data_IF_507631690286
#
_entry.id   IF_507631690286
#
_cell.length_a   1.000
_cell.length_b   1.000
_cell.length_c   1.000
_cell.angle_alpha   90.00
_cell.angle_beta   90.00
_cell.angle_gamma   90.00
#
_symmetry.space_group_name_H-M   'P 1'
#
loop_
_entity.id
_entity.type
_entity.pdbx_description
1 polymer ?
#
# COMPACT_ATOMS: atom_id res chain seq x y z
N UNK A 1 -17.65 -23.52 15.51
CA UNK A 1 -18.69 -22.30 14.53
C UNK A 1 -19.51 -22.85 14.25
N UNK A 2 -20.68 -22.39 14.97
CA UNK A 2 -22.09 -22.77 14.56
C UNK A 2 -22.67 -21.71 14.05
N UNK A 3 -22.65 -21.37 12.70
CA UNK A 3 -23.01 -20.14 11.51
C UNK A 3 -24.17 -20.68 11.11
N UNK A 4 -25.50 -19.94 12.22
CA UNK A 4 -26.94 -20.30 12.14
C UNK A 4 -27.41 -20.07 10.55
N UNK A 5 -28.41 -19.74 10.14
CA UNK A 5 -29.30 -19.49 9.14
C UNK A 5 -28.94 -18.58 8.21
N UNK A 6 -28.01 -17.50 8.55
CA UNK A 6 -27.37 -16.02 8.33
C UNK A 6 -25.99 -16.16 8.71
N UNK A 7 -25.34 -15.41 8.01
CA UNK A 7 -24.28 -14.69 7.86
C UNK A 7 -23.54 -13.97 7.70
N UNK A 8 -22.45 -13.22 7.17
CA UNK A 8 -22.12 -12.33 6.79
C UNK A 8 -20.48 -11.83 6.61
N UNK A 9 -19.91 -11.28 5.57
CA UNK A 9 -18.20 -10.63 6.04
C UNK A 9 -18.12 -9.45 6.90
N UNK A 10 -17.40 -9.75 7.41
CA UNK A 10 -16.47 -8.70 7.87
C UNK A 10 -15.10 -8.58 7.70
N UNK A 11 -14.45 -7.49 7.06
CA UNK A 11 -13.59 -7.61 6.45
C UNK A 11 -12.68 -6.55 6.41
N UNK A 12 -11.57 -6.49 6.22
CA UNK A 12 -10.52 -5.44 6.73
C UNK A 12 -10.07 -5.52 4.57
N UNK A 13 -9.54 -4.40 4.23
CA UNK A 13 -8.56 -4.41 3.09
C UNK A 13 -7.45 -3.65 2.81
N UNK A 14 -6.47 -3.66 1.98
CA UNK A 14 -5.53 -2.92 2.33
C UNK A 14 -4.72 -3.43 1.25
N UNK A 15 -3.04 -2.65 0.86
CA UNK A 15 -2.23 -3.43 -0.51
C UNK A 15 -1.04 -3.05 0.42
N UNK A 16 -0.05 -3.74 -0.59
CA UNK A 16 1.36 -4.08 0.03
C UNK A 16 2.17 -3.70 -1.12
N UNK A 17 2.08 -2.88 -2.57
CA UNK A 17 3.14 -2.01 -3.40
C UNK A 17 2.83 -1.15 -2.84
N UNK A 18 4.31 -0.38 -3.26
CA UNK A 18 4.57 1.11 -2.92
C UNK A 18 5.41 2.05 -4.07
N UNK A 19 5.45 2.98 -4.23
CA UNK A 19 5.55 3.43 -5.20
C UNK A 19 7.30 3.62 -5.45
N UNK A 20 7.74 2.63 -6.96
CA UNK A 20 9.32 2.43 -6.35
C UNK A 20 9.68 2.84 -8.27
N UNK A 21 10.86 2.18 -8.40
CA UNK A 21 11.23 2.43 -10.24
C UNK A 21 11.86 0.60 -10.47
N UNK A 22 10.85 0.35 -11.08
CA UNK A 22 10.62 -1.22 -12.05
C UNK A 22 12.13 -0.45 -12.64
N UNK A 23 12.76 -1.98 -13.21
CA UNK A 23 14.12 -2.08 -14.26
C UNK A 23 13.49 -3.10 -15.37
N UNK A 24 13.68 -2.06 -16.19
CA UNK A 24 12.94 -2.47 -17.89
C UNK A 24 13.71 -3.60 -18.00
N UNK A 25 12.71 -4.57 -19.17
CA UNK A 25 13.21 -5.66 -19.91
C UNK A 25 14.65 -5.90 -20.59
N UNK A 26 15.15 -4.21 -21.28
CA UNK A 26 16.72 -4.52 -21.44
C UNK A 26 17.00 -3.20 -20.18
N UNK A 27 17.99 -3.63 -19.25
CA UNK A 27 17.90 -3.05 -17.79
C UNK A 27 19.32 -2.22 -18.07
N UNK A 28 19.86 -2.41 -18.82
CA UNK A 28 21.21 -1.82 -18.77
C UNK A 28 21.45 -0.58 -19.80
N UNK A 29 22.50 0.71 -19.61
CA UNK A 29 22.62 1.83 -20.18
C UNK A 29 23.56 2.17 -20.07
N UNK A 30 24.27 2.36 -21.08
CA UNK A 30 25.99 3.02 -21.08
C UNK A 30 25.62 4.17 -20.22
N UNK A 31 26.95 4.86 -19.79
CA UNK A 31 27.17 6.05 -19.19
C UNK A 31 28.17 6.62 -19.42
N UNK A 32 28.41 7.91 -19.22
CA UNK A 32 29.54 8.99 -19.89
C UNK A 32 30.57 8.28 -18.97
N UNK A 33 31.76 8.10 -19.19
CA UNK A 33 33.42 7.66 -18.50
C UNK A 33 33.53 6.09 -18.25
N UNK A 34 32.56 5.72 -18.71
CA UNK A 34 32.77 3.98 -18.68
C UNK A 34 31.86 3.60 -18.12
N UNK A 35 30.47 4.19 -17.68
CA UNK A 35 29.92 4.06 -15.97
C UNK A 35 28.61 3.26 -16.99
N UNK A 36 28.55 2.01 -16.00
CA UNK A 36 26.86 1.14 -16.24
C UNK A 36 25.36 1.62 -15.46
N UNK A 37 24.69 2.34 -15.79
CA UNK A 37 23.36 2.39 -15.45
C UNK A 37 22.64 1.23 -15.80
N UNK A 38 21.47 1.71 -14.86
CA UNK A 38 19.73 0.47 -15.04
C UNK A 38 19.02 1.49 -16.14
N UNK A 39 18.18 1.12 -16.75
CA UNK A 39 17.06 1.58 -17.53
C UNK A 39 15.69 1.11 -16.61
N UNK A 40 15.13 2.20 -16.12
CA UNK A 40 13.92 1.55 -15.14
C UNK A 40 12.68 2.97 -15.88
N UNK A 41 11.79 2.66 -15.62
CA UNK A 41 10.57 3.17 -15.38
C UNK A 41 9.62 3.25 -13.76
N UNK A 42 9.08 4.48 -13.60
CA UNK A 42 8.12 4.89 -12.44
C UNK A 42 7.32 3.97 -12.54
N UNK A 43 6.86 3.04 -11.27
CA UNK A 43 5.85 2.42 -11.08
C UNK A 43 5.15 3.29 -9.68
N UNK A 44 3.84 3.84 -9.98
CA UNK A 44 2.89 4.42 -9.44
C UNK A 44 3.36 6.09 -8.98
N UNK A 45 3.04 6.60 -8.69
CA UNK A 45 3.03 8.22 -8.32
C UNK A 45 3.94 9.05 -7.11
N UNK A 46 5.12 8.80 -6.99
CA UNK A 46 6.25 8.99 -5.92
C UNK A 46 7.00 10.50 -6.24
N UNK A 47 7.54 10.75 -5.25
CA UNK A 47 8.29 11.96 -4.53
C UNK A 47 9.69 11.82 -5.31
N UNK A 48 9.89 12.15 -6.53
CA UNK A 48 10.80 11.61 -7.53
C UNK A 48 12.54 12.24 -6.51
N UNK A 49 12.42 13.37 -5.96
CA UNK A 49 13.71 13.82 -5.55
C UNK A 49 14.39 13.58 -4.46
N UNK A 50 13.49 12.34 -3.25
CA UNK A 50 13.55 11.72 -2.15
C UNK A 50 14.16 10.68 -2.62
N UNK A 51 14.44 9.77 -3.94
CA UNK A 51 15.23 8.79 -4.24
C UNK A 51 16.56 8.84 -4.59
N UNK A 52 17.01 10.74 -4.64
CA UNK A 52 18.58 10.89 -5.21
C UNK A 52 19.11 10.57 -3.85
N UNK A 53 20.34 10.04 -4.04
CA UNK A 53 21.72 10.47 -3.01
C UNK A 53 21.83 9.26 -1.83
N UNK A 54 20.96 8.37 -2.20
CA UNK A 54 20.78 7.11 -1.44
C UNK A 54 21.42 5.93 -1.74
N UNK A 55 21.55 4.66 -1.37
CA UNK A 55 22.21 3.59 -1.43
C UNK A 55 21.14 3.17 -1.78
N UNK A 56 20.27 2.24 -3.08
CA UNK A 56 19.27 1.49 -3.63
C UNK A 56 19.71 -0.37 -3.51
N UNK A 57 18.89 -1.16 -3.11
CA UNK A 57 19.16 -2.55 -3.32
C UNK A 57 18.13 -2.85 -4.46
N UNK A 58 17.79 -3.73 -5.09
CA UNK A 58 17.07 -4.48 -5.59
C UNK A 58 16.03 -5.98 -5.29
N UNK A 59 14.96 -5.68 -5.58
CA UNK A 59 14.10 -6.75 -5.14
C UNK A 59 13.17 -7.02 -5.67
N UNK A 60 12.20 -7.90 -5.76
CA UNK A 60 11.20 -8.49 -6.84
C UNK A 60 11.57 -10.10 -7.36
N UNK A 61 10.80 -10.51 -7.93
CA UNK A 61 11.08 -11.92 -8.86
C UNK A 61 11.45 -12.28 -9.98
N UNK A 62 12.01 -13.59 -10.33
CA UNK A 62 12.92 -13.63 -11.74
C UNK A 62 12.29 -14.88 -11.80
N UNK A 63 12.13 -14.96 -13.43
CA UNK A 63 11.30 -16.61 -14.21
C UNK A 63 12.75 -16.93 -14.27
N UNK A 64 12.83 -18.36 -14.09
CA UNK A 64 14.17 -19.18 -14.58
C UNK A 64 13.40 -20.28 -14.84
N UNK A 65 14.22 -21.00 -16.04
CA UNK A 65 13.40 -22.46 -16.58
C UNK A 65 14.28 -23.13 -15.67
N UNK A 66 13.50 -24.28 -15.43
CA UNK A 66 14.49 -25.48 -14.83
C UNK A 66 13.84 -26.55 -15.85
N UNK A 67 14.62 -27.08 -17.00
CA UNK A 67 14.12 -27.99 -17.72
C UNK A 67 12.79 -27.58 -18.79
N UNK A 68 11.88 -28.31 -18.41
CA UNK A 68 10.15 -28.40 -18.92
C UNK A 68 9.80 -27.20 -18.02
N UNK A 69 10.40 -26.64 -17.02
CA UNK A 69 9.44 -25.77 -16.27
C UNK A 69 9.91 -24.81 -16.16
N UNK A 70 8.98 -23.70 -15.80
CA UNK A 70 9.61 -22.02 -15.69
C UNK A 70 9.29 -21.84 -13.90
N UNK A 71 9.62 -21.64 -13.70
CA UNK A 71 9.65 -20.94 -11.95
C UNK A 71 9.89 -19.74 -11.54
N UNK A 72 9.35 -19.32 -10.33
CA UNK A 72 9.19 -17.94 -9.73
C UNK A 72 10.33 -17.96 -8.73
N UNK A 73 11.23 -17.48 -8.58
CA UNK A 73 11.95 -17.39 -7.62
C UNK A 73 12.36 -15.55 -7.04
N UNK A 74 11.98 -15.90 -5.67
CA UNK A 74 12.96 -14.21 -5.31
C UNK A 74 14.01 -13.93 -5.19
N UNK A 75 14.46 -12.85 -5.30
CA UNK A 75 15.32 -12.13 -5.09
C UNK A 75 15.16 -10.54 -4.32
N UNK A 76 16.10 -10.45 -3.75
CA UNK A 76 16.77 -9.22 -2.50
C UNK A 76 17.84 -9.26 -1.84
N UNK A 77 18.61 -8.29 -3.10
CA UNK A 77 20.19 -8.42 -2.70
C UNK A 77 20.33 -7.53 -1.03
N UNK A 78 21.22 -8.70 -0.79
CA UNK A 78 21.48 -8.42 0.47
C UNK A 78 22.14 -6.63 1.15
N UNK A 79 22.78 -6.33 -0.29
CA UNK A 79 23.34 -5.15 -0.39
C UNK A 79 22.60 -4.06 -1.13
N UNK A 80 22.87 -2.75 -1.17
CA UNK A 80 22.73 -1.87 -2.02
C UNK A 80 23.90 -1.88 -3.01
N UNK A 81 23.27 -1.69 -4.31
CA UNK A 81 23.84 -2.00 -5.75
C UNK A 81 23.88 -1.14 -6.29
N UNK A 82 22.77 -0.30 -6.52
CA UNK A 82 22.46 1.10 -7.35
C UNK A 82 22.36 2.21 -6.28
N UNK A 83 22.61 3.76 -7.17
CA UNK A 83 22.52 4.76 -6.75
C UNK A 83 21.91 5.47 -7.92
N UNK A 84 21.34 6.84 -7.32
CA UNK A 84 20.50 7.90 -8.51
C UNK A 84 21.61 8.92 -7.83
N UNK A 85 22.50 9.72 -8.43
CA UNK A 85 23.17 10.59 -7.97
C UNK A 85 22.38 12.03 -8.25
N UNK A 86 22.50 13.02 -7.65
CA UNK A 86 22.26 14.54 -7.82
C UNK A 86 23.44 14.77 -8.61
N UNK A 87 23.12 15.54 -9.58
CA UNK A 87 24.19 16.54 -10.35
C UNK A 87 24.35 17.76 -9.55
N UNK A 88 25.98 18.25 -8.89
CA UNK A 88 26.85 18.91 -8.42
C UNK A 88 26.10 20.20 -8.26
N UNK A 89 25.91 20.77 -7.00
CA UNK A 89 25.58 22.08 -7.01
C UNK A 89 26.42 23.07 -7.77
N UNK A 90 27.49 23.58 -8.35
CA UNK A 90 28.07 23.73 -9.02
C UNK A 90 27.92 23.87 -10.52
N UNK A 91 27.32 22.37 -11.05
CA UNK A 91 26.94 22.53 -12.22
C UNK A 91 25.64 22.65 -12.52
N UNK A 92 24.62 22.75 -11.78
CA UNK A 92 23.12 22.86 -11.63
C UNK A 92 22.89 24.34 -10.44
N UNK A 93 23.42 25.35 -10.57
CA UNK A 93 23.11 26.22 -9.65
C UNK A 93 21.46 26.58 -9.49
N UNK A 94 20.91 26.25 -9.98
CA UNK A 94 19.48 27.28 -10.14
C UNK A 94 18.78 26.00 -9.73
N UNK A 95 19.15 24.79 -8.73
CA UNK A 95 18.50 23.52 -8.36
C UNK A 95 17.37 24.16 -7.32
N UNK A 96 17.68 25.02 -6.42
CA UNK A 96 16.72 25.40 -5.22
C UNK A 96 15.72 26.41 -5.53
N UNK A 97 16.00 26.89 -6.51
CA UNK A 97 14.65 27.66 -7.32
C UNK A 97 14.09 26.98 -8.08
N UNK A 98 13.70 25.12 -8.08
CA UNK A 98 12.83 24.67 -8.77
C UNK A 98 13.67 23.51 -9.41
N UNK A 99 13.08 22.48 -9.11
CA UNK A 99 13.55 21.01 -9.47
C UNK A 99 12.90 20.02 -10.09
N UNK A 100 12.31 20.01 -11.04
CA UNK A 100 11.46 18.79 -11.87
C UNK A 100 12.40 17.83 -12.89
N UNK A 101 12.90 16.58 -12.00
CA UNK A 101 13.55 15.85 -12.75
C UNK A 101 13.16 15.22 -13.59
N UNK A 102 13.91 14.56 -14.83
CA UNK A 102 13.66 14.18 -16.04
C UNK A 102 13.78 12.80 -16.07
N UNK A 103 12.88 11.62 -15.82
CA UNK A 103 13.21 10.17 -14.95
C UNK A 103 13.52 9.70 -16.30
N UNK A 104 13.62 9.51 -18.05
CA UNK A 104 14.57 9.09 -18.33
C UNK A 104 15.86 9.50 -18.58
N UNK A 105 16.72 10.77 -17.90
CA UNK A 105 17.92 11.14 -17.60
C UNK A 105 18.39 11.29 -16.80
N UNK A 106 17.67 12.01 -15.47
CA UNK A 106 18.35 12.41 -14.37
C UNK A 106 18.13 10.85 -13.47
N UNK A 107 17.18 10.21 -13.45
CA UNK A 107 16.75 8.99 -12.65
C UNK A 107 16.85 7.71 -13.08
N UNK A 108 18.14 7.60 -13.86
CA UNK A 108 18.55 6.12 -14.17
C UNK A 108 19.85 5.99 -13.15
N UNK A 109 19.53 4.48 -12.00
CA UNK A 109 20.10 3.96 -11.47
C UNK A 109 21.92 3.80 -11.62
N UNK A 110 23.21 4.12 -11.56
CA UNK A 110 23.89 3.88 -11.84
C UNK A 110 24.41 2.58 -10.44
N UNK A 111 25.28 1.66 -11.27
CA UNK A 111 25.35 0.26 -10.97
C UNK A 111 27.10 0.39 -11.28
N UNK A 112 27.66 0.45 -11.64
CA UNK A 112 29.29 0.68 -12.00
C UNK A 112 29.76 1.75 -12.39
N UNK A 113 30.71 1.97 -11.82
CA UNK A 113 32.10 2.75 -12.07
C UNK A 113 32.90 2.62 -13.18
N UNK A 114 33.01 1.39 -14.27
CA UNK A 114 33.84 1.10 -15.38
C UNK A 114 34.24 -0.43 -15.17
N UNK A 115 33.97 -1.56 -14.02
CA UNK A 115 34.28 -2.84 -13.64
C UNK A 115 33.04 -3.37 -14.11
N UNK A 116 31.90 -3.06 -14.33
CA UNK A 116 31.10 -3.94 -15.46
C UNK A 116 30.29 -3.62 -16.63
N UNK A 117 30.21 -4.22 -17.82
CA UNK A 117 29.49 -3.82 -18.84
C UNK A 117 28.51 -4.08 -19.43
N UNK A 118 28.20 -3.69 -20.41
CA UNK A 118 26.92 -3.73 -21.04
C UNK A 118 26.70 -5.44 -21.29
N UNK A 119 25.97 -6.10 -20.62
CA UNK A 119 25.64 -7.94 -20.66
C UNK A 119 25.68 -8.14 -19.33
N UNK A 120 26.35 -7.68 -18.30
CA UNK A 120 26.68 -8.04 -16.85
C UNK A 120 25.76 -8.55 -15.97
N UNK A 121 24.33 -8.10 -16.14
CA UNK A 121 23.38 -7.91 -15.32
C UNK A 121 22.43 -8.77 -15.24
N UNK A 122 22.47 -9.38 -16.09
CA UNK A 122 21.94 -11.17 -15.92
C UNK A 122 22.42 -11.62 -15.01
N UNK A 123 23.91 -11.69 -15.75
CA UNK A 123 24.99 -12.67 -14.81
C UNK A 123 24.81 -12.20 -13.70
N UNK A 124 24.69 -11.29 -13.34
CA UNK A 124 24.97 -10.67 -11.37
C UNK A 124 23.67 -10.81 -10.58
N UNK A 125 22.65 -11.17 -11.41
CA UNK A 125 21.41 -11.98 -10.87
C UNK A 125 21.21 -13.42 -10.99
N UNK A 126 21.89 -13.79 -11.90
CA UNK A 126 22.22 -15.17 -11.84
C UNK A 126 22.93 -16.14 -10.59
N UNK A 127 23.96 -15.15 -10.35
CA UNK A 127 24.99 -15.48 -9.26
C UNK A 127 24.10 -15.32 -7.96
N UNK A 128 23.29 -14.02 -7.76
CA UNK A 128 22.41 -14.11 -6.92
C UNK A 128 21.32 -15.18 -6.50
N UNK A 129 20.64 -15.52 -7.36
CA UNK A 129 20.06 -16.86 -7.68
C UNK A 129 20.75 -18.87 -7.92
N UNK A 130 21.50 -18.47 -8.19
CA UNK A 130 22.72 -19.81 -7.99
C UNK A 130 22.14 -20.32 -9.29
N UNK A 131 22.16 -19.81 -10.32
CA UNK A 131 21.33 -20.32 -11.45
C UNK A 131 21.97 -19.57 -12.61
N UNK A 132 22.23 -20.10 -13.87
CA UNK A 132 22.79 -19.79 -15.47
C UNK A 132 21.83 -18.23 -15.69
N UNK A 133 22.44 -17.41 -16.50
CA UNK A 133 22.02 -16.88 -16.71
C UNK A 133 20.98 -16.98 -17.96
N UNK A 134 21.52 -17.69 -18.52
CA UNK A 134 20.53 -18.47 -20.22
C UNK A 134 19.31 -18.92 -19.28
N UNK A 135 18.99 -19.08 -18.09
CA UNK A 135 18.08 -19.59 -17.24
C UNK A 135 16.91 -18.55 -16.77
N UNK A 136 17.02 -17.22 -17.40
CA UNK A 136 16.80 -16.19 -16.81
C UNK A 136 15.51 -16.08 -18.15
N UNK A 137 14.26 -16.43 -17.84
CA UNK A 137 13.17 -15.87 -18.86
C UNK A 137 12.55 -14.15 -18.75
N UNK A 138 12.60 -14.06 -17.55
CA UNK A 138 12.02 -12.73 -17.35
C UNK A 138 12.37 -12.36 -15.61
N UNK A 139 11.87 -10.95 -15.91
CA UNK A 139 12.10 -10.45 -14.57
C UNK A 139 11.09 -9.43 -14.16
N UNK A 140 10.74 -8.99 -13.01
CA UNK A 140 10.08 -8.10 -12.02
C UNK A 140 10.65 -7.51 -11.05
N UNK A 141 11.53 -6.64 -11.25
CA UNK A 141 12.79 -5.97 -10.37
C UNK A 141 12.57 -5.01 -9.82
N UNK A 142 12.63 -4.36 -8.42
CA UNK A 142 12.30 -3.19 -8.45
C UNK A 142 13.83 -2.51 -7.38
N UNK A 143 13.72 -1.01 -7.21
CA UNK A 143 14.52 -0.36 -6.73
C UNK A 143 13.93 -0.24 -4.88
N UNK A 144 14.79 -0.69 -4.22
CA UNK A 144 14.33 -1.02 -2.54
C UNK A 144 15.09 0.45 -1.88
N UNK A 145 14.57 1.11 -1.30
CA UNK A 145 15.28 1.90 -0.50
C UNK A 145 15.45 1.14 0.84
N UNK A 146 16.77 0.36 1.45
CA UNK A 146 16.86 -0.47 2.63
C UNK A 146 17.47 0.35 4.38
N UNK A 147 16.76 1.55 3.70
CA UNK A 147 17.25 2.46 5.20
C UNK A 147 15.98 1.61 5.78
N UNK A 148 16.77 1.75 7.25
CA UNK A 148 16.28 1.13 8.43
C UNK A 148 15.25 1.77 9.05
N UNK A 149 13.76 0.80 9.70
CA UNK A 149 13.33 1.37 10.25
C UNK A 149 13.14 2.51 11.49
N UNK A 150 12.82 3.85 11.98
CA UNK A 150 13.57 4.35 13.08
C UNK A 150 12.60 5.18 14.04
N UNK A 151 11.84 4.94 15.36
CA UNK A 151 10.99 5.41 16.30
C UNK A 151 12.15 6.61 17.07
N UNK A 152 11.75 7.87 16.33
CA UNK A 152 12.83 8.83 16.69
C UNK A 152 11.93 10.53 16.95
N UNK A 153 12.47 11.68 17.53
CA UNK A 153 12.21 12.85 18.46
C UNK A 153 12.28 12.59 19.90
N UNK A 154 12.16 13.79 20.46
CA UNK A 154 12.68 14.04 21.66
C UNK A 154 11.47 13.20 22.54
N UNK A 155 10.72 12.95 21.97
CA UNK A 155 9.43 12.23 23.40
C UNK A 155 8.97 10.42 22.72
N UNK A 156 9.92 10.04 21.41
CA UNK A 156 9.95 8.88 20.34
C UNK A 156 7.99 8.95 19.78
N UNK A 157 7.67 9.71 19.14
CA UNK A 157 6.72 10.31 19.05
C UNK A 157 6.52 9.69 17.41
N UNK A 158 7.52 9.91 16.68
CA UNK A 158 7.08 9.50 14.98
C UNK A 158 8.23 8.07 14.50
N UNK A 159 7.60 7.65 13.68
CA UNK A 159 8.30 6.59 13.41
C UNK A 159 8.39 6.50 11.96
N UNK A 160 9.49 6.38 11.47
CA UNK A 160 9.85 6.27 9.92
C UNK A 160 10.42 5.13 9.35
N UNK A 161 9.94 4.76 8.39
CA UNK A 161 10.54 3.60 7.32
C UNK A 161 10.29 3.87 6.04
N UNK A 162 10.51 3.52 4.95
CA UNK A 162 10.04 3.05 3.70
C UNK A 162 8.37 2.67 3.50
N UNK A 163 7.84 2.72 3.02
CA UNK A 163 6.12 1.58 2.79
C UNK A 163 5.39 1.77 3.47
N UNK A 164 5.55 2.77 4.43
CA UNK A 164 4.44 2.63 5.35
C UNK A 164 3.00 2.64 4.71
N UNK A 165 3.26 3.55 3.50
CA UNK A 165 2.15 3.55 2.52
C UNK A 165 2.24 2.10 1.54
N UNK A 166 1.68 1.32 1.80
CA UNK A 166 0.14 0.90 3.05
C UNK A 166 0.68 -0.47 3.49
N UNK A 167 2.23 -0.54 4.04
CA UNK A 167 2.24 -1.84 4.88
C UNK A 167 1.60 -1.51 6.45
N UNK A 168 1.69 -0.20 7.10
CA UNK A 168 1.31 -0.04 7.69
C UNK A 168 -0.11 -0.35 8.04
N UNK A 169 -1.14 -0.12 6.80
CA UNK A 169 -2.55 -0.35 7.08
C UNK A 169 -2.68 -2.16 6.82
N UNK A 170 -2.02 -2.67 6.16
CA UNK A 170 -1.99 -3.99 5.69
C UNK A 170 -1.13 -5.17 7.06
N UNK A 171 -0.26 -4.37 7.73
CA UNK A 171 0.30 -5.02 9.29
C UNK A 171 -0.83 -4.98 10.30
N UNK A 172 -1.39 -3.59 10.31
CA UNK A 172 -2.35 -3.24 11.50
C UNK A 172 -3.65 -4.14 11.40
N UNK A 173 -4.35 -3.93 9.75
CA UNK A 173 -5.33 -4.88 9.31
C UNK A 173 -5.23 -6.49 9.62
N UNK A 174 -3.91 -7.13 9.35
CA UNK A 174 -3.58 -8.45 9.66
C UNK A 174 -3.62 -8.64 10.97
N UNK A 175 -2.55 -7.91 12.17
CA UNK A 175 -3.03 -8.34 13.34
C UNK A 175 -4.07 -8.33 14.27
N UNK A 176 -4.99 -7.22 13.54
CA UNK A 176 -6.30 -7.28 14.16
C UNK A 176 -7.03 -8.68 13.53
N UNK A 177 -7.13 -8.77 12.34
CA UNK A 177 -7.30 -10.20 12.05
C UNK A 177 -7.31 -11.89 12.67
N UNK A 178 -5.92 -11.63 12.95
CA UNK A 178 -5.31 -12.87 13.76
C UNK A 178 -6.10 -12.82 15.18
N UNK A 179 -5.84 -11.37 15.58
CA UNK A 179 -6.00 -11.24 17.71
C UNK A 179 -7.21 -10.93 18.01
N UNK A 180 -8.51 -10.43 16.85
CA UNK A 180 -9.90 -11.34 17.13
C UNK A 180 -10.65 -12.24 16.90
N UNK A 181 -11.47 -12.30 17.98
CA UNK A 181 -12.33 -13.76 17.95
C UNK A 181 -13.43 -13.81 17.89
N UNK A 182 -14.18 -14.05 16.53
CA UNK A 182 -15.58 -13.83 16.05
C UNK A 182 -16.19 -15.52 15.94
N UNK A 183 -17.12 -15.69 16.59
CA UNK A 183 -18.41 -17.05 16.74
C UNK A 183 -19.09 -16.70 15.55
N UNK A 184 -19.38 -15.95 15.16
CA UNK A 184 -20.80 -15.50 14.60
C UNK A 184 -20.64 -14.88 12.74
N UNK A 185 -19.57 -14.05 12.81
CA UNK A 185 -19.47 -14.04 11.16
C UNK A 185 -18.07 -14.53 10.89
N UNK A 186 -18.06 -14.27 9.30
CA UNK A 186 -16.78 -15.01 8.23
C UNK A 186 -15.86 -13.44 8.32
N UNK A 187 -14.88 -13.32 9.59
CA UNK A 187 -13.98 -12.52 9.15
C UNK A 187 -12.91 -12.92 8.18
N UNK A 188 -12.68 -11.89 7.43
CA UNK A 188 -11.72 -11.92 6.02
C UNK A 188 -10.56 -10.60 6.29
N UNK A 189 -9.17 -10.57 5.77
CA UNK A 189 -8.43 -10.38 5.35
C UNK A 189 -8.09 -10.55 4.09
N UNK A 190 -7.93 -8.85 3.58
CA UNK A 190 -7.42 -8.95 1.98
C UNK A 190 -6.38 -8.22 1.91
N UNK A 191 -5.67 -8.44 1.17
CA UNK A 191 -4.59 -7.46 0.58
C UNK A 191 -3.79 -7.96 -0.76
N UNK A 192 -4.28 -6.52 -1.24
CA UNK A 192 -4.03 -6.36 -2.62
C UNK A 192 -3.03 -5.99 -3.15
N UNK A 193 -2.37 -5.87 -4.43
CA UNK A 193 -1.75 -5.45 -4.79
C UNK A 193 -1.83 -4.37 -6.32
N UNK A 194 -0.77 -3.84 -6.67
CA UNK A 194 -1.06 -2.97 -7.67
C UNK A 194 -2.09 -1.72 -7.72
N UNK A 195 -2.14 -1.25 -6.39
CA UNK A 195 -2.87 -0.10 -6.05
C UNK A 195 -2.51 1.31 -6.33
N UNK A 196 -1.32 1.46 -6.57
CA UNK A 196 -0.08 2.22 -7.03
C UNK A 196 0.01 2.68 -8.37
N UNK A 197 -0.29 1.61 -9.36
CA UNK A 197 -0.67 1.81 -10.59
C UNK A 197 -1.84 1.73 -10.94
N UNK A 198 -3.69 1.64 -10.23
CA UNK A 198 -4.56 1.64 -10.39
C UNK A 198 -5.34 0.17 -10.19
N UNK A 199 -5.33 -0.76 -9.71
CA UNK A 199 -5.47 -1.89 -9.16
C UNK A 199 -6.08 -2.80 -10.44
N UNK A 200 -6.05 -2.21 -11.41
CA UNK A 200 -6.30 -3.01 -12.68
C UNK A 200 -5.67 -4.01 -13.26
N UNK A 201 -5.34 -4.99 -12.35
CA UNK A 201 -4.88 -6.10 -12.59
C UNK A 201 -5.31 -7.21 -11.91
N UNK A 202 -4.51 -8.78 -11.99
CA UNK A 202 -5.46 -10.04 -11.55
C UNK A 202 -5.42 -9.96 -9.94
N UNK A 203 -4.67 -9.42 -8.97
CA UNK A 203 -4.37 -9.29 -8.05
C UNK A 203 -4.59 -7.96 -7.39
N UNK A 204 -5.34 -6.77 -8.09
CA UNK A 204 -5.71 -5.63 -8.16
C UNK A 204 -7.18 -5.65 -7.37
N UNK A 205 -7.81 -4.56 -6.67
CA UNK A 205 -8.98 -4.23 -6.07
C UNK A 205 -10.06 -4.40 -7.12
N UNK A 206 -9.34 -3.82 -8.09
CA UNK A 206 -10.83 -4.27 -9.39
C UNK A 206 -11.22 -5.63 -9.90
N UNK A 207 -10.13 -6.23 -9.78
CA UNK A 207 -10.36 -8.10 -10.31
C UNK A 207 -11.39 -8.40 -9.36
N UNK A 208 -12.08 -9.74 -10.16
CA UNK A 208 -12.34 -10.60 -9.00
C UNK A 208 -12.28 -11.44 -7.97
N UNK A 209 -10.98 -11.24 -7.55
CA UNK A 209 -10.17 -11.94 -6.70
C UNK A 209 -10.83 -11.86 -5.36
N UNK A 210 -11.39 -10.80 -4.83
CA UNK A 210 -11.82 -10.99 -3.44
C UNK A 210 -13.56 -11.58 -4.09
N UNK A 211 -14.08 -11.17 -4.86
CA UNK A 211 -15.71 -11.46 -5.15
C UNK A 211 -15.33 -13.36 -5.41
N UNK A 212 -14.21 -14.10 -5.90
CA UNK A 212 -14.06 -15.03 -5.96
C UNK A 212 -13.77 -16.06 -4.78
N UNK A 213 -13.10 -15.34 -4.13
CA UNK A 213 -12.68 -16.16 -2.87
C UNK A 213 -13.61 -15.92 -1.91
N UNK A 214 -14.74 -14.98 -1.84
CA UNK A 214 -15.94 -14.84 -0.80
C UNK A 214 -17.06 -16.06 -1.45
N UNK A 215 -17.19 -16.10 -2.31
CA UNK A 215 -18.06 -16.78 -3.20
C UNK A 215 -17.51 -18.56 -2.91
N UNK A 216 -16.50 -18.52 -2.98
CA UNK A 216 -15.87 -19.91 -2.78
C UNK A 216 -15.71 -20.39 -1.16
N UNK A 217 -15.34 -19.31 -0.22
CA UNK A 217 -15.80 -19.43 1.24
C UNK A 217 -17.42 -19.69 1.44
N UNK A 218 -19.02 -19.22 0.97
CA UNK A 218 -19.87 -19.17 0.64
C UNK A 218 -20.42 -20.85 0.61
N UNK A 219 -19.77 -21.29 -0.59
CA UNK A 219 -19.66 -22.58 -1.02
C UNK A 219 -19.00 -23.62 -0.35
N UNK A 220 -17.64 -23.66 0.49
CA UNK A 220 -17.47 -24.27 1.34
C UNK A 220 -18.03 -24.62 2.69
N UNK A 221 -18.94 -23.28 3.44
CA UNK A 221 -19.78 -23.54 4.56
C UNK A 221 -21.24 -24.10 3.89
N UNK A 222 -21.36 -24.75 2.57
CA UNK A 222 -22.53 -25.24 2.47
C UNK A 222 -23.98 -24.25 1.65
N UNK A 223 -23.54 -23.38 1.42
CA UNK A 223 -24.58 -22.39 1.08
C UNK A 223 -24.55 -21.88 -0.36
N UNK A 224 -25.82 -21.94 -0.71
CA UNK A 224 -26.15 -21.14 -2.36
C UNK A 224 -25.97 -19.78 -2.73
N UNK A 225 -25.99 -19.45 -3.92
CA UNK A 225 -25.98 -18.32 -4.75
C UNK A 225 -26.50 -17.41 -3.73
N UNK A 226 -28.07 -17.74 -3.47
CA UNK A 226 -28.74 -16.96 -2.86
C UNK A 226 -28.46 -16.10 -1.01
N UNK A 227 -27.98 -17.22 -0.52
CA UNK A 227 -27.38 -17.06 0.54
C UNK A 227 -25.96 -16.19 0.75
N UNK A 228 -25.19 -16.39 -0.52
CA UNK A 228 -24.03 -15.39 -0.85
C UNK A 228 -24.23 -14.20 -1.13
N UNK A 229 -25.39 -13.94 -1.93
CA UNK A 229 -25.98 -12.26 -2.09
C UNK A 229 -26.50 -12.02 -0.73
N UNK A 230 -27.39 -12.13 -0.22
CA UNK A 230 -27.64 -11.87 1.08
C UNK A 230 -26.68 -11.34 2.64
N UNK A 231 -25.91 -12.52 2.38
CA UNK A 231 -24.46 -12.24 2.82
C UNK A 231 -23.57 -11.00 2.74
N UNK A 232 -23.30 -10.48 1.37
CA UNK A 232 -22.76 -9.62 0.81
C UNK A 232 -23.49 -8.09 1.24
N UNK A 233 -24.99 -8.15 1.31
CA UNK A 233 -25.90 -7.39 1.40
C UNK A 233 -25.39 -6.53 3.06
N UNK A 234 -25.48 -7.94 3.79
CA UNK A 234 -25.44 -7.55 5.35
C UNK A 234 -23.40 -7.47 5.68
N UNK A 235 -23.01 -7.40 5.02
CA UNK A 235 -21.55 -7.49 5.16
C UNK A 235 -20.85 -5.79 5.15
N UNK A 236 -19.94 -5.71 6.07
CA UNK A 236 -19.07 -4.38 5.48
C UNK A 236 -17.65 -4.79 5.87
N UNK A 237 -16.91 -3.57 4.78
CA UNK A 237 -15.57 -3.32 4.12
C UNK A 237 -15.33 -2.35 4.96
N UNK A 238 -13.59 -2.44 5.41
CA UNK A 238 -13.41 -1.87 6.08
C UNK A 238 -12.15 -1.38 5.32
N UNK A 239 -12.19 -0.39 4.49
CA UNK A 239 -10.53 -0.18 3.18
C UNK A 239 -9.67 0.40 4.01
N UNK A 240 -8.29 0.05 4.52
CA UNK A 240 -7.40 0.52 5.07
C UNK A 240 -6.43 1.17 4.68
N UNK A 241 -5.99 2.33 4.04
CA UNK A 241 -5.19 3.19 3.25
C UNK A 241 -4.49 4.21 3.73
N UNK A 242 -3.27 4.24 3.62
CA UNK A 242 -2.76 5.78 5.02
C UNK A 242 -3.50 6.88 4.74
N UNK A 243 -3.36 8.21 5.49
CA UNK A 243 -4.09 9.00 5.24
C UNK A 243 -3.34 10.44 5.25
N UNK A 244 -3.14 11.11 4.50
CA UNK A 244 -2.36 12.55 4.48
C UNK A 244 -2.60 13.37 5.98
N UNK A 245 -1.51 13.42 7.04
CA UNK A 245 -1.34 14.50 7.55
C UNK A 245 -1.26 15.95 7.15
N UNK A 246 -2.47 16.36 8.30
CA UNK A 246 -1.50 17.90 7.95
C UNK A 246 0.06 18.31 8.05
N UNK A 247 0.61 18.82 6.95
CA UNK A 247 2.43 19.27 7.06
C UNK A 247 2.28 20.64 7.71
N UNK A 248 3.35 20.89 8.89
CA UNK A 248 3.62 21.50 9.19
C UNK A 248 3.80 23.02 8.86
N UNK A 249 4.43 22.82 7.89
CA UNK A 249 4.56 24.10 7.24
C UNK A 249 4.16 24.27 5.64
N UNK A 250 2.67 23.37 5.65
CA UNK A 250 2.03 24.21 4.42
C UNK A 250 0.46 23.67 4.68
N UNK A 251 0.19 24.04 5.98
CA UNK A 251 -1.28 24.14 6.28
C UNK A 251 -2.56 24.08 5.88
N UNK A 252 -2.27 25.48 4.63
CA UNK A 252 -3.13 25.42 3.55
C UNK A 252 -3.43 24.69 2.57
N UNK A 253 -2.76 23.67 2.68
CA UNK A 253 -3.20 22.29 1.39
C UNK A 253 -4.00 21.61 2.12
N UNK A 254 -4.42 21.33 3.31
CA UNK A 254 -5.45 20.86 3.98
C UNK A 254 -6.44 21.50 3.82
N UNK A 255 -7.76 20.70 4.06
CA UNK A 255 -8.83 21.60 4.36
C UNK A 255 -8.72 21.86 5.82
N UNK A 256 -9.23 23.08 6.16
CA UNK A 256 -9.37 23.98 7.59
C UNK A 256 -10.03 23.88 8.37
N UNK A 257 -10.99 22.80 8.17
CA UNK A 257 -11.95 22.03 9.41
C UNK A 257 -11.46 20.24 9.64
N UNK A 258 -10.93 19.90 8.26
CA UNK A 258 -10.91 18.33 8.38
C UNK A 258 -9.49 18.48 8.97
N UNK A 259 -8.24 18.27 9.20
CA UNK A 259 -7.49 18.23 9.38
C UNK A 259 -7.07 17.14 10.65
N UNK A 260 -5.91 16.67 9.76
CA UNK A 260 -5.33 15.24 10.75
C UNK A 260 -4.35 15.16 11.04
N UNK A 261 -4.42 14.75 12.34
CA UNK A 261 -2.50 15.13 12.80
C UNK A 261 -2.06 13.74 13.07
N UNK A 262 -0.60 13.50 13.32
CA UNK A 262 -0.22 12.44 13.97
C UNK A 262 -0.21 12.34 15.27
N UNK A 263 -0.30 10.70 15.48
CA UNK A 263 -0.74 10.47 16.99
C UNK A 263 -2.26 10.64 17.29
N UNK A 264 -3.29 11.11 16.80
CA UNK A 264 -4.55 11.86 16.77
C UNK A 264 -5.14 10.63 16.59
N UNK A 265 -5.34 9.60 16.32
CA UNK A 265 -6.30 8.61 16.29
C UNK A 265 -6.21 7.71 14.54
N UNK A 266 -7.22 7.01 14.52
CA UNK A 266 -7.43 6.55 13.09
C UNK A 266 -8.38 7.44 12.22
N UNK A 267 -7.90 7.70 11.44
CA UNK A 267 -8.62 8.65 10.08
C UNK A 267 -10.24 7.71 9.29
N UNK A 268 -10.81 8.46 9.97
CA UNK A 268 -12.28 8.68 8.51
C UNK A 268 -12.28 9.30 7.52
N UNK A 269 -11.93 8.73 5.91
CA UNK A 269 -11.38 9.52 4.91
C UNK A 269 -12.96 9.61 4.05
N UNK A 270 -13.27 10.67 3.74
CA UNK A 270 -14.51 11.12 2.97
C UNK A 270 -14.40 11.98 1.53
N UNK A 271 -14.72 11.62 0.76
CA UNK A 271 -14.66 12.37 -0.78
C UNK A 271 -16.23 12.42 -1.57
N UNK A 272 -17.06 13.41 -1.94
CA UNK A 272 -18.17 13.81 -2.88
C UNK A 272 -18.11 12.96 -3.93
N UNK A 273 -17.27 12.56 -4.30
CA UNK A 273 -17.24 12.21 -5.54
C UNK A 273 -16.79 10.21 -5.40
N UNK A 274 -17.05 9.85 -4.60
CA UNK A 274 -16.80 8.38 -3.62
C UNK A 274 -15.15 7.98 -4.17
N UNK A 275 -14.41 8.58 -4.91
CA UNK A 275 -13.04 8.22 -4.57
C UNK A 275 -12.66 7.59 -3.53
N UNK A 276 -13.34 7.84 -2.30
CA UNK A 276 -13.61 7.03 -1.26
C UNK A 276 -14.64 6.89 -0.78
N UNK A 277 -15.27 5.35 -0.41
CA UNK A 277 -16.48 4.79 -0.19
C UNK A 277 -17.15 5.21 1.01
N UNK A 278 -16.38 5.56 1.90
CA UNK A 278 -17.50 5.97 3.39
C UNK A 278 -18.77 6.97 3.22
N UNK A 279 -19.46 6.38 3.46
CA UNK A 279 -20.92 7.16 3.41
C UNK A 279 -21.82 7.47 5.05
N UNK A 280 -22.23 8.04 5.14
CA UNK A 280 -22.54 8.82 6.28
C UNK A 280 -23.66 7.18 7.47
N UNK A 281 -23.94 6.30 7.03
CA UNK A 281 -24.29 5.13 7.43
C UNK A 281 -22.86 4.45 7.78
N UNK A 282 -21.74 3.75 6.72
CA UNK A 282 -20.75 3.21 7.26
C UNK A 282 -19.50 4.15 8.14
N UNK A 283 -19.57 5.25 7.82
CA UNK A 283 -19.37 6.39 9.26
C UNK A 283 -19.51 6.14 10.19
N UNK A 284 -20.78 6.23 10.44
CA UNK A 284 -21.88 6.11 12.13
C UNK A 284 -20.85 4.63 12.69
N UNK A 285 -21.25 3.77 11.82
CA UNK A 285 -21.00 2.16 12.15
C UNK A 285 -19.17 2.20 12.49
N UNK A 286 -18.41 2.69 11.88
CA UNK A 286 -17.26 2.48 12.30
C UNK A 286 -17.00 3.38 13.42
N UNK A 287 -16.99 4.37 13.48
CA UNK A 287 -17.11 5.55 14.59
C UNK A 287 -17.74 5.18 16.10
N UNK A 288 -18.85 4.53 16.13
CA UNK A 288 -19.38 3.86 17.19
C UNK A 288 -18.64 2.65 17.90
N UNK A 289 -17.95 1.64 17.00
CA UNK A 289 -17.33 0.60 17.38
C UNK A 289 -15.92 1.32 17.93
N UNK A 290 -15.25 1.91 17.40
CA UNK A 290 -14.08 3.49 17.59
C UNK A 290 -14.34 3.65 19.30
N UNK A 291 -15.82 4.39 19.27
CA UNK A 291 -15.98 5.22 20.71
C UNK A 291 -15.96 3.94 21.67
N UNK A 292 -16.83 3.29 21.28
CA UNK A 292 -16.99 2.08 22.33
C UNK A 292 -15.54 0.84 22.80
N UNK A 293 -14.34 1.28 21.60
CA UNK A 293 -13.34 0.39 22.11
C UNK A 293 -12.19 1.93 22.61
N UNK A 294 -12.85 2.81 23.25
CA UNK A 294 -11.59 3.96 23.25
C UNK A 294 -10.74 3.94 22.49
N UNK A 295 -11.00 4.18 21.23
CA UNK A 295 -10.16 4.76 20.34
C UNK A 295 -10.39 6.15 19.53
N UNK A 296 -9.61 7.14 19.74
CA UNK A 296 -9.64 8.50 18.76
C UNK A 296 -9.50 8.32 17.15
N UNK A 297 -10.66 8.54 17.12
CA UNK A 297 -11.03 9.21 15.19
C UNK A 297 -10.65 10.37 15.03
N UNK A 298 -10.27 10.72 13.40
CA UNK A 298 -10.16 11.50 12.65
C UNK A 298 -10.72 12.15 11.77
N UNK A 299 -11.48 12.98 11.25
CA UNK A 299 -12.05 13.02 10.11
C UNK A 299 -11.44 13.83 9.02
N UNK A 300 -11.35 13.40 7.92
CA UNK A 300 -10.51 13.59 6.51
C UNK A 300 -11.51 13.88 5.60
N UNK A 301 -11.72 15.16 4.83
CA UNK A 301 -12.09 15.58 3.43
C UNK A 301 -10.94 16.34 2.62
N UNK A 302 -10.72 16.23 1.63
CA UNK A 302 -10.11 17.06 0.20
C UNK A 302 -10.09 18.46 0.65
N UNK A 303 -9.08 19.09 0.66
CA UNK A 303 -9.62 20.77 0.42
C UNK A 303 -10.30 21.11 -1.19
N UNK A 304 -11.55 21.68 -0.94
CA UNK A 304 -11.99 21.60 -2.11
C UNK A 304 -11.34 21.70 -3.65
N UNK A 305 -10.89 23.02 -3.59
CA UNK A 305 -9.50 23.11 -4.58
C UNK A 305 -8.54 21.77 -5.05
N UNK A 306 -8.40 20.99 -4.24
CA UNK A 306 -7.68 19.75 -4.66
C UNK A 306 -8.01 18.41 -4.86
N UNK A 307 -7.67 17.88 -6.27
CA UNK A 307 -8.03 16.49 -6.41
C UNK A 307 -8.41 15.08 -5.72
N UNK A 308 -7.32 15.36 -4.48
CA UNK A 308 -7.05 14.25 -4.08
C UNK A 308 -6.53 12.70 -4.86
N UNK A 309 -6.85 11.76 -3.80
CA UNK A 309 -6.70 10.23 -4.47
C UNK A 309 -7.71 9.51 -4.48
N UNK A 310 -7.54 8.29 -5.05
CA UNK A 310 -8.62 7.12 -4.59
C UNK A 310 -8.11 6.11 -3.98
N UNK A 311 -8.42 5.54 -3.43
CA UNK A 311 -8.24 3.72 -2.41
C UNK A 311 -8.67 2.84 -3.02
N UNK A 312 -8.73 1.42 -1.97
CA UNK A 312 -8.74 0.11 -3.13
C UNK A 312 -10.33 -0.04 -2.45
N UNK A 313 -11.17 0.59 -1.44
CA UNK A 313 -12.34 0.91 -1.02
C UNK A 313 -13.51 0.77 -2.31
N UNK A 314 -13.35 1.76 -2.94
CA UNK A 314 -13.92 1.75 -4.12
C UNK A 314 -14.51 1.31 -5.08
N UNK A 315 -12.88 0.60 -5.49
CA UNK A 315 -12.81 0.13 -6.70
C UNK A 315 -13.03 -1.88 -6.39
N UNK A 316 -12.23 -2.12 -5.05
CA UNK A 316 -13.05 -3.58 -4.23
C UNK A 316 -14.97 -4.02 -4.65
N UNK A 317 -15.44 -2.53 -4.14
CA UNK A 317 -17.51 -2.84 -4.48
C UNK A 317 -17.51 -2.80 -5.56
N UNK A 318 -16.68 -2.58 -6.56
CA UNK A 318 -17.68 -3.11 -8.10
C UNK A 318 -18.03 -4.40 -8.76
N UNK A 319 -16.89 -5.32 -7.75
CA UNK A 319 -16.63 -6.78 -7.79
C UNK A 319 -17.84 -7.14 -6.85
N UNK A 320 -17.56 -7.20 -5.20
CA UNK A 320 -18.05 -7.05 -4.36
C UNK A 320 -18.88 -6.38 -3.51
N UNK A 321 -19.82 -5.69 -3.72
CA UNK A 321 -20.93 -4.88 -3.24
C UNK A 321 -21.80 -4.96 -1.76
N UNK A 322 -20.73 -4.59 -1.20
CA UNK A 322 -21.46 -3.87 0.17
C UNK A 322 -21.13 -2.75 0.85
N UNK A 323 -21.68 -2.78 2.22
CA UNK A 323 -21.31 -1.26 2.87
C UNK A 323 -19.75 -1.45 3.21
N UNK A 324 -19.17 -0.02 3.32
CA UNK A 324 -17.58 -0.24 2.81
C UNK A 324 -17.33 1.62 3.75
N UNK A 325 -16.38 1.28 4.54
CA UNK A 325 -15.55 2.62 5.13
C UNK A 325 -14.26 2.89 4.83
N UNK A 326 -13.58 4.13 4.22
CA UNK A 326 -12.17 4.09 4.34
C UNK A 326 -11.49 4.65 5.29
N UNK A 327 -10.59 4.00 5.84
CA UNK A 327 -9.77 4.42 6.92
C UNK A 327 -8.35 4.73 6.59
N UNK A 328 -7.78 4.95 7.35
CA UNK A 328 -6.14 4.75 7.55
C UNK A 328 -5.30 5.71 8.56
N UNK A 329 -4.24 5.38 8.68
CA UNK A 329 -3.56 5.98 9.21
C UNK A 329 -2.81 6.86 9.10
N UNK A 330 -2.33 8.05 10.01
CA UNK A 330 -2.63 9.50 9.50
C UNK A 330 -0.48 10.10 9.37
N UNK A 331 -0.26 10.21 8.02
CA UNK A 331 1.27 10.17 7.84
C UNK A 331 1.43 11.40 6.95
N UNK A 332 3.11 11.79 7.08
CA UNK A 332 3.81 12.76 6.34
C UNK A 332 4.30 11.91 5.67
N UNK A 333 4.92 12.88 4.42
CA UNK A 333 5.28 12.68 3.03
C UNK A 333 5.03 11.41 2.16
N UNK A 334 4.01 10.92 2.21
CA UNK A 334 3.21 9.94 1.46
C UNK A 334 3.91 9.68 -0.17
N UNK A 335 4.50 8.45 -0.39
CA UNK A 335 5.12 8.50 -1.87
C UNK A 335 6.41 9.12 -1.55
N UNK A 336 6.89 9.36 -0.42
CA UNK A 336 8.50 9.01 -0.30
C UNK A 336 9.25 8.11 -0.04
N UNK A 337 9.88 7.99 -0.40
CA UNK A 337 10.95 6.75 -0.69
C UNK A 337 11.49 6.99 0.90
N UNK A 338 10.94 7.14 1.67
CA UNK A 338 11.11 7.15 3.78
C UNK A 338 10.43 8.10 3.84
N UNK A 339 9.18 7.71 4.11
CA UNK A 339 8.07 8.08 5.26
C UNK A 339 7.98 8.47 6.45
N UNK A 340 7.02 9.26 7.42
CA UNK A 340 7.02 9.52 8.37
C UNK A 340 5.25 9.29 9.01
N UNK A 341 5.25 8.31 10.00
CA UNK A 341 3.61 8.50 10.70
C UNK A 341 3.62 8.91 12.08
N UNK A 342 2.53 8.35 13.00
CA UNK A 342 2.56 8.48 14.43
C UNK A 342 2.78 7.17 15.34
N UNK A 343 3.95 7.18 15.97
CA UNK A 343 4.23 5.80 17.02
C UNK A 343 2.59 4.93 17.48
N UNK A 344 1.76 6.11 18.59
CA UNK A 344 0.62 5.68 18.69
C UNK A 344 -0.18 5.35 17.66
N UNK A 345 -0.65 5.56 16.71
CA UNK A 345 -2.02 5.40 15.44
C UNK A 345 -1.77 3.78 15.00
N UNK A 346 -0.56 3.05 15.20
CA UNK A 346 -0.37 1.94 14.92
C UNK A 346 -1.19 1.14 15.91
N UNK A 347 -1.23 1.49 17.11
CA UNK A 347 -1.89 0.44 18.41
C UNK A 347 -3.38 1.37 18.06
N UNK A 348 -4.16 1.98 17.58
CA UNK A 348 -4.91 2.66 17.50
C UNK A 348 -5.79 2.16 16.67
N UNK A 349 -5.15 1.62 15.67
CA UNK A 349 -5.87 1.29 14.42
C UNK A 349 -5.73 -0.26 14.48
N UNK A 350 -4.50 -0.91 15.44
CA UNK A 350 -5.14 -2.39 15.90
C UNK A 350 -6.28 -2.62 16.73
N UNK A 351 -6.16 -1.51 17.45
CA UNK A 351 -7.68 -1.79 18.38
C UNK A 351 -9.39 -1.46 17.74
N UNK A 352 -9.02 -0.21 16.86
CA UNK A 352 -10.22 -0.04 16.11
C UNK A 352 -10.40 -1.10 15.13
N UNK A 353 -9.40 -1.84 14.22
CA UNK A 353 -9.52 -3.24 13.59
C UNK A 353 -9.89 -4.10 14.34
N UNK A 354 -9.19 -4.67 15.62
CA UNK A 354 -10.27 -5.38 16.22
C UNK A 354 -11.13 -5.82 16.80
N UNK A 355 -12.01 -4.26 17.15
CA UNK A 355 -12.67 -4.20 17.76
C UNK A 355 -14.35 -4.27 16.76
N UNK A 356 -13.41 -4.14 15.22
CA UNK A 356 -14.68 -4.37 14.26
C UNK A 356 -14.82 -5.90 13.25
N UNK A 357 -13.69 -6.41 14.27
CA UNK A 357 -13.72 -7.98 13.86
C UNK A 357 -14.13 -8.39 14.97
N UNK A 358 -14.25 -8.30 16.09
CA UNK A 358 -15.48 -8.89 17.22
C UNK A 358 -16.88 -8.29 17.41
N UNK A 359 -17.18 -7.46 16.71
CA UNK A 359 -18.50 -7.13 16.75
C UNK A 359 -19.39 -7.92 16.06
N UNK A 360 -20.62 -8.46 16.45
CA UNK A 360 -21.55 -9.11 15.67
C UNK A 360 -22.84 -8.09 15.08
N UNK A 361 -22.31 -7.73 14.24
CA UNK A 361 -22.61 -6.81 13.14
C UNK A 361 -24.25 -7.18 13.04
N UNK A 362 -25.25 -6.61 13.27
CA UNK A 362 -26.80 -6.78 12.32
C UNK A 362 -27.02 -5.80 11.55
N UNK A 363 -26.63 -5.95 10.72
CA UNK A 363 -27.01 -4.42 9.09
C UNK A 363 -28.52 -5.15 8.50
N UNK A 364 -29.65 -3.96 8.97
CA UNK A 364 -30.61 -3.87 8.24
C UNK A 364 -31.20 -3.05 6.67
N UNK A 365 -30.19 -3.44 6.29
CA UNK A 365 -29.96 -2.00 4.41
C UNK A 365 -29.38 -0.92 4.94
N UNK A 366 -30.15 0.00 4.37
CA UNK A 366 -29.24 1.49 5.17
C UNK A 366 -29.97 1.44 6.21
N UNK A 367 -30.68 1.54 6.66
CA UNK A 367 -31.97 2.15 7.75
C UNK A 367 -31.31 1.82 9.33
N UNK A 368 -30.66 0.63 9.82
CA UNK A 368 -30.00 0.48 11.21
C UNK A 368 -29.37 -0.24 10.92
N UNK A 369 -28.30 -0.67 12.34
CA UNK A 369 -27.35 -1.63 12.50
C UNK A 369 -27.61 -1.46 14.11
N UNK A 370 -27.63 -3.09 14.26
CA UNK A 370 -27.53 -3.35 15.58
C UNK A 370 -25.43 -3.78 16.09
N UNK A 371 -24.91 -3.27 16.77
CA UNK A 371 -23.54 -3.41 16.97
C UNK A 371 -23.11 -4.82 18.09
#
# INVERSE_FOLDING_TARGET
MCIRDSYHFQLTASHSDSPTFKVKAVPELDGAGETLRLNTEAYGGMIDYTWFDRPLALAGRVLVREGDRIESRLLATEREVAIIPSLAIHMNRGVNEGFAPNRAVDLCPLISAGDLKQGDFDALIADELDVEPEQILGRDLFLVNRQDARIWGWADEFISTPKLDDLACAYTSLQAFLGAENAHDVSVFCCFDNEEVGSETKQGAMSTFLADALRRINGSLGFDDESYHRALAASMLVSCDNAHAVHPNHAEKCDARNQVVLNGGIVIKEAANQHYCTDAFSRAVFQAICDDADVPTQAFANKSDMAGGSTLGNLSNMQASMHAVDVGLPQLAMHSSYETGGVRDVMYAIRALTAFYERNLTINGAESVEL
#
